data_IF_152503260493
#
_entry.id   IF_152503260493
#
_cell.length_a   1.000
_cell.length_b   1.000
_cell.length_c   1.000
_cell.angle_alpha   90.00
_cell.angle_beta   90.00
_cell.angle_gamma   90.00
#
_symmetry.space_group_name_H-M   'P 1'
#
loop_
_entity.id
_entity.type
_entity.pdbx_description
1 polymer ?
#
# COMPACT_ATOMS: atom_id res chain seq x y z
N UNK A 1 39.42 10.56 -0.71
CA UNK A 1 39.93 10.52 -1.94
C UNK A 1 40.73 9.24 -1.87
N UNK A 2 39.78 7.98 -1.70
CA UNK A 2 40.42 6.16 -2.03
C UNK A 2 39.40 5.90 -2.80
N UNK A 3 40.25 6.03 -4.23
CA UNK A 3 39.75 4.84 -4.97
C UNK A 3 40.42 3.27 -5.02
N UNK A 4 39.20 2.59 -5.19
CA UNK A 4 39.69 1.02 -5.17
C UNK A 4 39.11 1.05 -6.70
N UNK A 5 39.89 0.47 -7.10
CA UNK A 5 40.29 -0.19 -8.43
C UNK A 5 39.20 -1.14 -9.13
N UNK A 6 38.68 -0.92 -9.91
CA UNK A 6 37.53 -1.68 -10.84
C UNK A 6 38.18 -2.92 -11.92
N UNK A 7 38.89 -3.82 -11.42
CA UNK A 7 39.43 -4.46 -12.21
C UNK A 7 39.90 -5.82 -11.90
N UNK A 8 39.00 -6.77 -11.40
CA UNK A 8 38.33 -8.20 -11.63
C UNK A 8 37.27 -8.47 -11.16
N UNK A 9 36.45 -7.94 -11.97
CA UNK A 9 34.98 -8.89 -12.09
C UNK A 9 35.12 -9.32 -13.81
N UNK A 10 35.39 -10.88 -13.82
CA UNK A 10 35.19 -11.24 -14.88
C UNK A 10 33.29 -11.39 -15.21
N UNK A 11 33.49 -10.43 -16.73
CA UNK A 11 32.28 -10.31 -16.75
C UNK A 11 30.78 -11.40 -17.42
N UNK A 12 29.77 -11.90 -17.14
CA UNK A 12 29.35 -12.43 -18.54
C UNK A 12 27.72 -11.82 -17.55
N UNK A 13 26.94 -12.05 -18.84
CA UNK A 13 25.62 -11.48 -18.82
C UNK A 13 24.89 -10.06 -18.60
N UNK A 14 25.92 -9.00 -19.14
CA UNK A 14 25.19 -7.37 -19.62
C UNK A 14 23.68 -7.40 -20.15
N UNK A 15 23.54 -8.25 -21.39
CA UNK A 15 22.86 -7.71 -22.35
C UNK A 15 20.74 -7.99 -21.46
N UNK A 16 21.05 -9.25 -20.99
CA UNK A 16 19.74 -9.62 -20.74
C UNK A 16 19.11 -8.83 -19.00
N UNK A 17 20.36 -8.55 -18.59
CA UNK A 17 20.07 -7.53 -16.92
C UNK A 17 20.02 -5.82 -17.26
N UNK A 18 20.59 -5.70 -18.59
CA UNK A 18 19.82 -4.71 -19.37
C UNK A 18 18.70 -4.12 -19.94
N UNK A 19 18.13 -5.19 -20.68
CA UNK A 19 16.89 -5.87 -21.35
C UNK A 19 15.68 -5.25 -19.79
N UNK A 20 16.22 -6.12 -18.67
CA UNK A 20 15.26 -6.30 -17.76
C UNK A 20 15.11 -4.59 -16.94
N UNK A 21 16.84 -4.36 -16.34
CA UNK A 21 16.58 -2.86 -15.93
C UNK A 21 15.80 -2.09 -16.89
N UNK A 22 15.77 -2.02 -18.10
CA UNK A 22 15.23 -1.21 -19.10
C UNK A 22 13.99 -1.60 -19.05
N UNK A 23 12.96 -2.38 -18.53
CA UNK A 23 11.39 -2.49 -18.91
C UNK A 23 10.55 -2.67 -16.71
N UNK A 24 11.66 -2.39 -15.81
CA UNK A 24 11.52 -2.55 -14.41
C UNK A 24 11.14 -0.63 -14.65
N UNK A 25 10.39 -0.42 -14.04
CA UNK A 25 9.86 0.81 -13.49
C UNK A 25 10.72 1.25 -12.11
N UNK A 26 11.60 2.48 -11.77
CA UNK A 26 11.82 2.69 -10.65
C UNK A 26 10.90 3.51 -9.73
N UNK A 27 10.81 2.65 -8.37
CA UNK A 27 10.10 3.00 -7.55
C UNK A 27 10.19 4.16 -6.16
N UNK A 28 9.86 5.80 -7.07
CA UNK A 28 10.71 6.57 -6.14
C UNK A 28 10.47 6.01 -4.79
N UNK A 29 11.53 6.37 -3.39
CA UNK A 29 11.39 7.07 -2.13
C UNK A 29 9.57 7.44 -1.72
N UNK A 30 9.15 6.49 -1.19
CA UNK A 30 7.90 7.27 -0.07
C UNK A 30 7.47 6.82 1.24
N UNK A 31 6.66 7.98 2.03
CA UNK A 31 6.43 7.68 3.50
C UNK A 31 6.28 6.18 3.89
N UNK A 32 5.57 6.05 2.79
CA UNK A 32 4.36 4.38 3.23
C UNK A 32 5.31 3.87 2.37
N UNK A 33 6.04 3.32 1.94
CA UNK A 33 6.59 2.79 1.27
C UNK A 33 8.44 2.00 1.85
N UNK A 34 8.25 0.65 2.41
CA UNK A 34 9.60 0.04 3.10
C UNK A 34 10.89 1.20 2.27
N UNK A 35 11.71 1.17 3.15
CA UNK A 35 12.93 2.07 2.88
C UNK A 35 13.99 0.74 2.89
N UNK A 36 14.37 0.57 1.56
CA UNK A 36 15.64 0.01 0.63
C UNK A 36 16.55 0.96 1.08
N UNK A 37 17.57 0.78 1.91
CA UNK A 37 19.14 1.22 1.59
C UNK A 37 19.87 0.98 0.28
N UNK A 38 20.37 -0.36 0.37
CA UNK A 38 21.27 -0.91 -0.48
C UNK A 38 20.54 -2.43 -1.04
N UNK A 39 20.92 -3.36 -2.23
CA UNK A 39 20.88 -4.02 -2.80
C UNK A 39 21.95 -4.62 -3.49
N UNK A 40 22.24 -5.95 -2.82
CA UNK A 40 23.92 -6.46 -3.00
C UNK A 40 23.84 -8.11 -3.20
N UNK A 41 24.88 -8.61 -4.21
CA UNK A 41 24.78 -9.97 -3.92
C UNK A 41 26.34 -9.96 -3.71
N UNK A 42 26.20 -11.50 -2.28
CA UNK A 42 27.34 -11.56 -1.61
C UNK A 42 27.33 -13.00 -1.11
N UNK A 43 28.56 -13.89 -0.61
CA UNK A 43 28.54 -15.18 -0.19
C UNK A 43 27.78 -15.08 1.11
N UNK A 44 26.63 -16.37 1.35
CA UNK A 44 26.37 -16.61 1.96
C UNK A 44 26.72 -17.07 3.26
N UNK A 45 26.48 -16.01 4.38
CA UNK A 45 27.62 -15.96 5.80
C UNK A 45 26.96 -17.09 6.36
N UNK A 46 27.67 -17.70 7.52
CA UNK A 46 27.06 -18.60 8.60
C UNK A 46 26.64 -18.13 9.64
N UNK A 47 24.52 -17.85 9.45
CA UNK A 47 24.01 -17.08 10.32
C UNK A 47 23.46 -17.73 11.40
N UNK A 48 23.63 -17.40 13.06
CA UNK A 48 22.95 -17.95 13.81
C UNK A 48 21.96 -18.45 13.47
N UNK A 49 21.10 -19.88 13.84
CA UNK A 49 20.15 -20.71 13.98
C UNK A 49 19.78 -20.97 12.32
N UNK A 50 20.76 -20.74 11.63
CA UNK A 50 20.07 -21.10 10.23
C UNK A 50 19.92 -22.52 9.82
N UNK A 51 20.88 -23.58 10.41
CA UNK A 51 20.54 -24.30 10.44
C UNK A 51 19.15 -24.95 10.96
N UNK A 52 18.80 -24.76 12.17
CA UNK A 52 17.07 -24.82 12.27
C UNK A 52 16.47 -24.24 11.40
N UNK A 53 16.49 -23.41 10.97
CA UNK A 53 15.05 -22.22 10.69
C UNK A 53 15.46 -22.58 8.75
N UNK A 54 16.53 -22.56 8.25
CA UNK A 54 16.42 -22.84 6.75
C UNK A 54 16.98 -23.55 6.43
N UNK A 55 17.51 -25.07 6.91
CA UNK A 55 18.39 -25.38 6.75
C UNK A 55 18.72 -26.54 5.00
N UNK A 56 17.76 -26.55 4.59
CA UNK A 56 17.73 -26.61 3.10
C UNK A 56 18.08 -25.57 1.93
N UNK A 57 17.93 -24.64 2.35
CA UNK A 57 18.20 -23.22 1.64
C UNK A 57 19.63 -22.85 2.36
N UNK A 58 20.23 -23.65 2.97
CA UNK A 58 22.01 -23.29 3.13
C UNK A 58 23.00 -23.99 2.00
N UNK A 59 24.03 -22.93 1.83
CA UNK A 59 24.61 -24.04 0.61
C UNK A 59 25.79 -25.42 1.13
N UNK A 60 25.98 -26.17 0.44
CA UNK A 60 26.52 -27.26 0.76
C UNK A 60 27.67 -27.39 2.32
N UNK A 61 28.15 -26.15 1.93
CA UNK A 61 29.44 -26.13 2.97
C UNK A 61 29.08 -25.47 4.17
N UNK A 62 28.12 -25.20 4.37
CA UNK A 62 27.61 -24.47 5.68
C UNK A 62 26.78 -25.97 5.93
N UNK A 63 25.74 -26.59 5.15
CA UNK A 63 25.28 -27.95 5.53
C UNK A 63 25.38 -28.55 4.35
N UNK A 64 26.23 -30.13 5.03
CA UNK A 64 26.56 -30.88 3.76
C UNK A 64 25.64 -31.62 2.98
N UNK A 65 24.89 -32.30 4.64
CA UNK A 65 24.04 -33.22 4.29
C UNK A 65 22.49 -32.77 3.96
N UNK A 66 22.36 -31.63 3.81
CA UNK A 66 21.07 -31.51 3.30
C UNK A 66 20.58 -30.01 2.66
N UNK A 67 21.59 -29.59 2.60
CA UNK A 67 21.49 -28.03 2.07
C UNK A 67 21.80 -28.27 0.52
N UNK A 68 20.69 -27.21 -0.13
CA UNK A 68 20.53 -27.29 -1.80
C UNK A 68 20.60 -25.56 -1.94
N UNK A 69 21.35 -24.57 -1.42
CA UNK A 69 21.08 -23.35 -1.42
C UNK A 69 22.88 -23.53 -2.63
N UNK A 70 22.39 -21.98 -2.95
CA UNK A 70 23.43 -21.29 -3.62
C UNK A 70 24.79 -21.18 -2.61
N UNK A 71 25.79 -20.44 -3.04
CA UNK A 71 26.63 -19.69 -2.30
C UNK A 71 27.02 -18.64 -2.18
N UNK A 72 26.10 -17.80 -3.22
CA UNK A 72 25.52 -16.37 -3.26
C UNK A 72 24.21 -16.08 -2.95
N UNK A 73 24.37 -15.36 -2.46
CA UNK A 73 22.62 -14.65 -2.08
C UNK A 73 22.46 -13.23 -2.76
N UNK A 74 21.04 -12.77 -2.93
CA UNK A 74 20.70 -11.55 -2.63
C UNK A 74 20.70 -10.80 -1.22
N UNK A 75 20.89 -9.65 -0.78
CA UNK A 75 21.19 -9.16 0.61
C UNK A 75 20.29 -7.91 0.17
N UNK A 76 19.66 -7.92 0.96
CA UNK A 76 18.75 -5.97 0.89
C UNK A 76 18.83 -5.33 2.02
N UNK A 77 19.48 -4.64 2.26
CA UNK A 77 19.41 -4.01 3.70
C UNK A 77 18.49 -2.89 3.75
N UNK A 78 17.54 -3.06 4.38
CA UNK A 78 16.55 -1.74 4.87
C UNK A 78 16.33 -1.29 6.60
N UNK A 79 15.47 -0.68 6.58
CA UNK A 79 15.28 -0.06 7.72
C UNK A 79 14.09 -0.69 8.60
N UNK A 80 14.85 -0.96 9.72
CA UNK A 80 14.13 -2.09 10.70
C UNK A 80 12.97 -1.32 11.42
N UNK A 81 11.42 -2.39 11.27
CA UNK A 81 10.46 -1.47 11.62
C UNK A 81 10.28 -2.33 12.99
N UNK A 82 9.45 -2.19 13.96
CA UNK A 82 8.90 -2.58 15.23
C UNK A 82 8.19 -3.70 14.84
N UNK A 83 7.11 -3.68 14.35
CA UNK A 83 5.92 -4.91 13.83
C UNK A 83 5.55 -5.27 12.27
N UNK A 84 4.57 -6.06 12.16
CA UNK A 84 3.59 -6.05 11.14
C UNK A 84 2.01 -5.35 11.47
N UNK A 85 1.18 -4.58 10.76
CA UNK A 85 0.36 -4.81 10.97
C UNK A 85 -0.47 -5.90 11.65
N UNK A 86 -0.72 -6.53 11.46
CA UNK A 86 -1.75 -8.22 11.74
C UNK A 86 -0.99 -8.30 12.97
N UNK A 87 0.10 -8.25 13.16
CA UNK A 87 0.34 -8.49 14.71
C UNK A 87 0.26 -7.38 15.72
N UNK A 88 0.16 -5.84 14.96
CA UNK A 88 -0.51 -4.95 15.89
C UNK A 88 -1.53 -4.25 15.82
N UNK A 89 -2.32 -5.09 15.21
CA UNK A 89 -4.21 -4.73 15.42
C UNK A 89 -4.35 -5.97 16.49
N UNK A 90 -3.77 -7.32 16.44
CA UNK A 90 -4.15 -8.35 17.29
C UNK A 90 -4.26 -7.81 18.59
N UNK A 91 -2.76 -7.11 19.00
CA UNK A 91 -2.15 -6.28 20.00
C UNK A 91 -2.79 -5.08 20.99
N UNK A 92 -3.05 -4.60 19.87
CA UNK A 92 -3.86 -3.11 20.31
C UNK A 92 -4.91 -2.20 19.46
N UNK A 93 -5.63 -2.82 18.55
CA UNK A 93 -6.12 -2.81 17.62
C UNK A 93 -7.57 -1.95 18.21
N UNK A 94 -8.15 -2.88 19.25
CA UNK A 94 -9.58 -2.44 19.82
C UNK A 94 -9.08 -0.83 20.94
N UNK A 95 -8.04 -0.43 21.06
CA UNK A 95 -7.46 0.49 21.62
C UNK A 95 -7.25 1.82 21.03
N UNK A 96 -7.22 1.68 19.75
CA UNK A 96 -7.26 2.75 19.02
C UNK A 96 -8.35 3.79 18.40
N UNK A 97 -8.35 4.86 18.98
CA UNK A 97 -9.40 5.72 18.38
C UNK A 97 -9.53 5.41 16.60
N UNK A 98 -10.67 6.41 16.36
CA UNK A 98 -11.37 6.49 15.11
C UNK A 98 -10.63 7.19 14.17
N UNK A 99 -9.74 8.27 14.52
CA UNK A 99 -8.96 8.69 13.66
C UNK A 99 -7.73 8.05 13.51
N UNK A 100 -7.25 7.52 14.60
CA UNK A 100 -5.97 6.61 14.25
C UNK A 100 -6.19 5.63 13.20
N UNK A 101 -7.74 4.76 12.82
CA UNK A 101 -7.98 3.86 12.35
C UNK A 101 -8.27 4.32 10.84
N UNK A 102 -8.53 5.41 10.99
CA UNK A 102 -8.43 6.31 9.47
C UNK A 102 -7.39 6.93 9.07
N UNK A 103 -6.56 7.27 10.17
CA UNK A 103 -4.92 7.59 9.53
C UNK A 103 -4.03 6.12 8.91
N UNK A 104 -4.07 4.65 9.41
CA UNK A 104 -3.49 3.70 8.91
C UNK A 104 -4.32 3.50 7.23
N UNK A 105 -5.44 3.63 7.49
CA UNK A 105 -6.13 3.22 6.11
C UNK A 105 -5.76 4.43 4.96
N UNK A 106 -5.76 5.85 5.69
CA UNK A 106 -5.17 6.34 4.55
C UNK A 106 -3.38 6.68 4.44
N UNK A 107 -2.95 6.00 5.14
CA UNK A 107 -1.09 5.71 5.06
C UNK A 107 -1.47 4.44 3.82
N UNK A 108 -2.04 3.54 4.05
CA UNK A 108 -2.13 2.42 3.31
C UNK A 108 -2.43 2.75 1.90
N UNK A 109 -3.94 3.77 1.70
CA UNK A 109 -3.87 4.44 0.66
C UNK A 109 -3.11 5.21 -0.39
N UNK A 110 -2.77 6.32 0.44
CA UNK A 110 -1.35 6.77 -0.21
C UNK A 110 -0.20 5.68 -0.39
N UNK A 111 0.24 4.60 0.19
CA UNK A 111 1.13 3.57 -0.76
C UNK A 111 0.82 2.88 -1.54
N UNK A 112 -0.57 2.69 -1.92
CA UNK A 112 -1.38 2.02 -2.94
C UNK A 112 -1.52 3.09 -4.25
N UNK A 113 -1.37 4.28 -4.12
CA UNK A 113 -1.56 5.76 -4.81
C UNK A 113 0.13 5.62 -5.52
N UNK A 114 0.95 5.62 -4.51
CA UNK A 114 2.46 5.44 -5.36
C UNK A 114 2.61 4.42 -5.61
N UNK A 115 2.13 3.53 -5.36
CA UNK A 115 2.54 2.26 -6.36
C UNK A 115 1.54 2.67 -8.05
N UNK A 116 0.42 2.66 -7.95
CA UNK A 116 -0.50 3.23 -9.19
C UNK A 116 0.09 4.10 -9.84
N UNK A 117 0.58 5.33 -9.56
CA UNK A 117 1.33 6.38 -10.44
C UNK A 117 2.70 5.95 -11.27
N UNK A 118 3.18 5.13 -10.20
CA UNK A 118 4.50 4.59 -11.03
C UNK A 118 4.05 2.94 -11.72
N UNK A 119 3.15 2.48 -11.95
CA UNK A 119 2.83 1.89 -12.75
C UNK A 119 3.26 0.11 -12.23
N UNK A 120 3.25 0.38 -10.90
CA UNK A 120 3.49 -0.77 -10.08
C UNK A 120 2.23 -1.23 -9.21
N UNK A 121 2.23 -2.81 -9.42
CA UNK A 121 1.23 -3.85 -8.64
C UNK A 121 1.82 -4.27 -7.96
N UNK A 122 1.71 -4.30 -6.47
CA UNK A 122 2.12 -5.03 -5.25
C UNK A 122 1.48 -6.45 -5.16
N UNK A 123 0.14 -7.08 -5.80
CA UNK A 123 -0.28 -8.39 -5.91
C UNK A 123 -0.14 -9.32 -4.57
N UNK A 124 0.27 -8.92 -3.89
CA UNK A 124 0.62 -9.62 -2.42
C UNK A 124 0.11 -8.74 -0.86
N UNK A 125 -0.77 -7.81 -1.43
CA UNK A 125 -1.05 -6.88 -0.17
C UNK A 125 -1.41 -7.75 0.80
N UNK A 126 -0.88 -7.64 1.95
CA UNK A 126 -1.58 -8.50 3.09
C UNK A 126 -1.52 -7.56 4.91
N UNK A 127 -1.88 -7.77 5.67
CA UNK A 127 -1.39 -7.55 7.16
C UNK A 127 -0.04 -7.85 7.22
N UNK A 128 0.19 -8.88 7.08
CA UNK A 128 1.67 -9.25 7.27
C UNK A 128 2.41 -8.69 6.35
N UNK A 129 2.51 -7.97 5.49
CA UNK A 129 2.96 -7.38 4.53
C UNK A 129 2.74 -6.06 4.71
N UNK A 130 2.46 -5.37 5.86
CA UNK A 130 2.60 -4.14 6.31
C UNK A 130 3.43 -3.86 7.40
N UNK A 131 4.29 -3.22 7.18
CA UNK A 131 5.27 -2.50 8.65
C UNK A 131 5.07 -1.70 8.72
N UNK A 132 5.15 -1.23 10.49
CA UNK A 132 4.60 -0.09 11.07
C UNK A 132 6.20 0.18 11.94
N UNK A 133 6.32 1.29 12.17
CA UNK A 133 7.23 2.12 13.05
C UNK A 133 6.33 2.58 13.88
N UNK A 134 6.72 2.18 15.12
CA UNK A 134 6.21 2.76 16.82
C UNK A 134 7.14 3.65 17.48
N UNK A 135 8.35 3.62 16.75
CA UNK A 135 9.05 4.30 17.28
C UNK A 135 8.83 5.92 17.64
N UNK A 136 8.42 6.95 16.98
CA UNK A 136 7.97 8.15 17.92
C UNK A 136 6.89 7.72 18.98
N UNK A 137 6.86 9.29 19.26
CA UNK A 137 5.69 9.67 20.88
C UNK A 137 4.48 10.08 19.85
N UNK A 138 4.41 9.07 18.74
CA UNK A 138 3.26 9.79 17.64
C UNK A 138 1.96 8.79 18.43
N UNK A 139 0.82 9.42 18.54
CA UNK A 139 0.11 8.59 18.42
C UNK A 139 -0.66 7.09 17.54
N UNK A 140 -0.22 7.63 16.68
CA UNK A 140 -0.13 6.77 15.07
C UNK A 140 1.13 6.19 14.95
N UNK A 141 1.47 4.93 14.85
CA UNK A 141 2.40 4.61 13.81
C UNK A 141 2.43 5.00 12.51
N UNK A 142 3.87 5.04 12.09
CA UNK A 142 4.48 4.97 10.45
C UNK A 142 3.91 3.33 9.92
N UNK A 143 2.85 3.57 8.87
CA UNK A 143 2.70 2.80 7.71
C UNK A 143 3.78 2.50 6.65
N UNK A 144 4.01 1.31 6.42
CA UNK A 144 4.67 1.01 5.29
C UNK A 144 4.18 -0.26 4.40
N UNK A 145 4.57 -0.57 3.41
CA UNK A 145 4.30 -1.42 2.25
C UNK A 145 5.88 -2.34 1.67
N UNK A 146 5.46 -3.39 2.30
CA UNK A 146 6.80 -4.18 2.48
C UNK A 146 6.40 -5.14 1.13
N UNK A 147 8.00 -6.45 1.15
CA UNK A 147 7.68 -7.49 0.48
C UNK A 147 7.01 -7.76 -1.19
N UNK A 148 7.82 -7.14 -2.07
CA UNK A 148 7.65 -6.69 -3.63
C UNK A 148 8.25 -8.14 -4.21
N UNK A 149 8.20 -9.44 -3.56
CA UNK A 149 8.62 -10.33 -4.58
C UNK A 149 7.88 -10.47 -5.55
N UNK A 150 6.28 -10.57 -5.06
CA UNK A 150 5.40 -10.93 -5.94
C UNK A 150 5.08 -9.85 -7.15
N UNK A 151 5.42 -8.20 -6.82
CA UNK A 151 5.14 -6.82 -7.53
C UNK A 151 5.09 -7.30 -8.97
N UNK A 152 4.40 -6.20 -9.86
CA UNK A 152 4.80 -6.60 -11.16
C UNK A 152 4.03 -4.76 -11.93
N UNK A 153 5.70 -4.50 -12.62
CA UNK A 153 5.94 -3.29 -12.97
C UNK A 153 6.24 -3.01 -14.54
N UNK A 154 5.78 -2.66 -15.21
CA UNK A 154 5.69 -2.17 -16.69
C UNK A 154 5.49 -0.90 -17.58
N UNK A 155 6.16 -0.26 -18.28
CA UNK A 155 6.54 1.39 -18.30
C UNK A 155 5.20 1.12 -19.52
N UNK A 156 4.46 0.20 -19.73
CA UNK A 156 3.65 0.30 -21.39
C UNK A 156 2.31 0.26 -20.14
N UNK A 157 2.14 0.04 -18.62
CA UNK A 157 1.00 0.06 -17.74
C UNK A 157 0.83 -1.51 -17.03
N UNK A 158 -0.69 -1.28 -16.43
CA UNK A 158 -0.60 -2.51 -15.45
C UNK A 158 -1.34 -3.93 -15.98
N UNK A 159 -1.13 -3.73 -17.32
CA UNK A 159 -2.08 -4.95 -18.03
C UNK A 159 -1.07 -5.73 -18.46
N UNK A 160 -1.30 -7.11 -17.82
CA UNK A 160 -0.02 -8.29 -17.71
C UNK A 160 -0.84 -9.09 -18.99
N UNK A 161 -0.12 -10.24 -19.58
CA UNK A 161 -0.73 -11.27 -20.52
C UNK A 161 -0.39 -12.22 -19.93
N UNK A 162 -1.83 -12.79 -19.65
CA UNK A 162 -2.08 -14.20 -19.30
C UNK A 162 -2.25 -14.68 -20.03
N UNK A 163 -1.00 -15.63 -21.06
CA UNK A 163 -1.20 -16.40 -22.18
C UNK A 163 -1.14 -18.44 -21.29
N UNK A 164 -0.78 -18.35 -20.34
CA UNK A 164 -1.08 -19.91 -20.48
C UNK A 164 -1.23 -19.96 -19.06
N UNK A 165 -1.56 -21.23 -17.95
CA UNK A 165 -2.24 -21.17 -16.97
C UNK A 165 -0.62 -21.11 -15.55
N UNK A 166 0.87 -20.82 -16.43
CA UNK A 166 1.82 -21.18 -15.60
C UNK A 166 2.23 -19.72 -15.39
N UNK A 167 1.69 -18.52 -16.17
CA UNK A 167 2.18 -17.67 -15.50
C UNK A 167 1.63 -16.93 -14.27
N UNK A 168 2.14 -17.26 -13.30
CA UNK A 168 1.60 -16.79 -11.43
C UNK A 168 1.22 -14.95 -12.00
N UNK A 169 0.10 -14.64 -11.30
CA UNK A 169 -0.91 -13.63 -10.97
C UNK A 169 -0.67 -12.95 -9.76
N UNK A 170 -0.17 -13.44 -8.90
CA UNK A 170 0.29 -12.73 -7.42
C UNK A 170 0.31 -13.94 -6.33
N UNK A 171 0.63 -13.84 -4.92
CA UNK A 171 1.33 -14.66 -4.27
C UNK A 171 0.05 -15.22 -3.27
N UNK A 172 -0.99 -13.87 -2.66
CA UNK A 172 -1.72 -14.49 -1.84
C UNK A 172 -3.53 -14.89 -2.94
N UNK A 173 -3.51 -16.18 -3.23
CA UNK A 173 -4.96 -16.28 -3.66
C UNK A 173 -6.58 -15.76 -3.04
N UNK A 174 -6.18 -15.63 -2.14
CA UNK A 174 -7.23 -15.60 -0.70
C UNK A 174 -7.31 -13.70 -0.89
N UNK A 175 -6.55 -13.01 -1.33
CA UNK A 175 -6.68 -11.80 -1.42
C UNK A 175 -6.45 -11.03 -2.71
N UNK A 176 -6.36 -12.01 -3.96
CA UNK A 176 -6.69 -11.64 -5.48
C UNK A 176 -7.62 -10.93 -5.86
N UNK A 177 -7.99 -10.14 -5.96
CA UNK A 177 -9.31 -9.53 -6.91
C UNK A 177 -9.84 -10.04 -7.55
N UNK A 178 -11.14 -9.71 -7.63
CA UNK A 178 -12.23 -10.79 -8.36
C UNK A 178 -11.67 -10.51 -9.78
N UNK A 179 -11.34 -9.78 -10.65
CA UNK A 179 -10.57 -9.48 -12.05
C UNK A 179 -9.77 -10.23 -12.15
N UNK A 180 -8.90 -10.69 -11.45
CA UNK A 180 -7.84 -11.49 -11.27
C UNK A 180 -8.03 -12.59 -10.98
N UNK A 181 -9.10 -13.04 -10.13
CA UNK A 181 -8.92 -14.43 -9.79
C UNK A 181 -9.67 -15.28 -10.94
N UNK A 182 -10.96 -14.83 -11.32
CA UNK A 182 -11.36 -15.26 -12.18
C UNK A 182 -11.24 -14.80 -14.00
N UNK A 183 -9.80 -14.48 -13.93
CA UNK A 183 -9.06 -14.14 -15.37
C UNK A 183 -8.90 -16.11 -15.67
N UNK A 184 -8.92 -15.97 -17.05
CA UNK A 184 -9.02 -17.50 -17.94
C UNK A 184 -7.41 -17.40 -19.08
N UNK A 185 -6.67 -17.91 -18.98
CA UNK A 185 -5.85 -18.12 -19.78
C UNK A 185 -6.17 -18.06 -21.02
N UNK A 186 -5.13 -17.27 -22.13
CA UNK A 186 -5.24 -17.21 -23.31
C UNK A 186 -4.20 -16.56 -24.24
N UNK A 187 -4.26 -16.29 -25.58
CA UNK A 187 -3.67 -16.05 -26.20
C UNK A 187 -3.71 -14.59 -26.33
N UNK A 188 -4.58 -14.12 -26.19
CA UNK A 188 -4.86 -12.64 -26.16
C UNK A 188 -5.42 -12.03 -25.05
N UNK A 189 -5.39 -12.75 -23.95
CA UNK A 189 -5.86 -12.63 -22.32
C UNK A 189 -5.15 -11.62 -21.98
N UNK A 190 -5.75 -11.12 -20.97
CA UNK A 190 -4.83 -9.84 -20.32
C UNK A 190 -5.65 -9.89 -18.53
N UNK A 191 -4.40 -9.61 -18.14
CA UNK A 191 -5.16 -8.78 -16.69
C UNK A 191 -4.99 -7.99 -16.33
N UNK A 192 -5.54 -6.90 -16.16
CA UNK A 192 -5.24 -5.62 -15.39
C UNK A 192 -5.18 -5.18 -14.13
N UNK A 193 -4.18 -4.87 -13.20
CA UNK A 193 -3.88 -4.87 -12.15
C UNK A 193 -4.05 -3.66 -11.60
N UNK A 194 -4.42 -2.32 -12.26
CA UNK A 194 -4.78 -1.08 -12.14
C UNK A 194 -5.67 -0.61 -11.00
N UNK A 195 -6.35 -1.54 -10.23
CA UNK A 195 -7.24 -1.05 -9.22
C UNK A 195 -7.53 -2.61 -8.41
N UNK A 196 -6.55 -3.49 -8.43
CA UNK A 196 -6.56 -4.95 -7.93
C UNK A 196 -5.67 -4.64 -6.23
N UNK A 197 -5.00 -4.04 -6.26
CA UNK A 197 -4.29 -3.13 -4.97
C UNK A 197 -5.39 -2.33 -4.13
N UNK A 198 -6.16 -2.15 -4.59
CA UNK A 198 -7.27 -0.96 -4.12
C UNK A 198 -8.46 -1.96 -3.30
N UNK A 199 -8.73 -2.92 -4.30
CA UNK A 199 -9.84 -4.05 -3.90
C UNK A 199 -8.84 -4.56 -2.25
N UNK A 200 -7.42 -4.79 -2.60
CA UNK A 200 -6.96 -5.71 -1.55
C UNK A 200 -6.84 -4.91 -0.85
N UNK A 201 -6.55 -3.34 -0.45
CA UNK A 201 -6.88 -2.28 0.45
C UNK A 201 -8.36 -2.34 1.14
N UNK A 202 -8.94 -2.49 0.15
CA UNK A 202 -10.61 -2.57 0.97
C UNK A 202 -10.89 -3.91 2.19
N UNK A 203 -10.11 -4.63 1.71
CA UNK A 203 -10.65 -6.01 2.92
C UNK A 203 -9.36 -5.86 3.72
N UNK A 204 -8.21 -5.54 4.00
CA UNK A 204 -7.54 -4.91 5.09
C UNK A 204 -7.77 -3.63 5.82
N UNK A 205 -8.72 -2.92 5.16
CA UNK A 205 -9.73 -2.21 6.15
C UNK A 205 -10.44 -2.47 7.07
N UNK A 206 -10.95 -4.13 6.60
CA UNK A 206 -11.57 -4.44 7.87
C UNK A 206 -10.51 -5.13 9.10
N UNK A 207 -9.96 -5.46 9.30
CA UNK A 207 -8.82 -5.55 9.69
C UNK A 207 -8.28 -4.48 10.84
N UNK A 208 -8.66 -2.72 10.24
CA UNK A 208 -7.84 -2.03 10.29
C UNK A 208 -9.62 -1.46 11.17
N UNK A 209 -10.46 -2.05 11.34
CA UNK A 209 -11.59 -1.70 11.92
C UNK A 209 -12.46 -2.76 12.83
N UNK A 210 -11.17 -3.49 12.98
CA UNK A 210 -11.44 -4.85 14.40
C UNK A 210 -12.13 -5.96 13.80
N UNK A 211 -12.84 -6.03 12.53
CA UNK A 211 -13.16 -7.28 11.93
C UNK A 211 -12.32 -7.97 11.57
N UNK A 212 -12.63 -9.41 11.10
CA UNK A 212 -12.04 -10.08 10.25
C UNK A 212 -12.11 -9.84 9.18
N UNK A 213 -10.70 -9.99 8.16
CA UNK A 213 -10.79 -10.02 6.75
C UNK A 213 -11.94 -11.07 6.01
N UNK A 214 -12.80 -9.85 5.49
CA UNK A 214 -13.87 -11.30 4.82
C UNK A 214 -13.83 -12.39 3.91
N UNK A 215 -12.28 -12.46 3.60
CA UNK A 215 -11.90 -13.26 2.46
C UNK A 215 -10.70 -14.30 2.54
N UNK A 216 -10.67 -14.47 3.92
CA UNK A 216 -9.63 -14.99 4.88
C UNK A 216 -10.81 -16.63 5.12
N UNK A 217 -11.82 -16.96 5.25
CA UNK A 217 -12.62 -17.64 5.65
C UNK A 217 -14.07 -17.57 5.14
N UNK A 218 -14.47 -16.45 4.96
CA UNK A 218 -16.56 -16.25 5.16
C UNK A 218 -16.84 -16.28 3.54
N UNK A 219 -16.02 -15.16 3.09
CA UNK A 219 -16.72 -15.46 1.37
C UNK A 219 -15.30 -15.10 0.31
N UNK A 220 -16.05 -15.74 -1.05
CA UNK A 220 -15.20 -16.04 -2.34
C UNK A 220 -14.79 -15.21 -2.40
N UNK A 221 -13.79 -14.51 -2.95
CA UNK A 221 -13.16 -13.42 -3.92
C UNK A 221 -13.81 -13.68 -5.24
N UNK A 222 -13.88 -14.67 -5.88
CA UNK A 222 -14.51 -14.83 -7.08
C UNK A 222 -15.59 -14.29 -7.46
N UNK A 223 -16.51 -14.06 -6.61
CA UNK A 223 -18.03 -13.15 -6.50
C UNK A 223 -18.46 -13.77 -5.47
N UNK A 224 -19.07 -12.02 -5.37
CA UNK A 224 -19.67 -11.57 -4.06
C UNK A 224 -20.55 -10.72 -4.25
N UNK A 225 -21.96 -10.81 -3.13
CA UNK A 225 -22.59 -9.68 -3.11
C UNK A 225 -21.84 -8.49 -2.19
N UNK A 226 -21.41 -7.50 -1.95
CA UNK A 226 -20.95 -6.57 -1.41
C UNK A 226 -22.14 -5.84 -0.01
N UNK A 227 -22.97 -6.02 -0.31
CA UNK A 227 -24.25 -5.38 0.76
C UNK A 227 -24.09 -6.80 1.75
N UNK A 228 -23.63 -8.21 1.53
CA UNK A 228 -23.26 -9.42 2.24
C UNK A 228 -22.41 -9.46 3.30
N UNK A 229 -21.29 -8.76 3.06
CA UNK A 229 -20.22 -8.79 3.92
C UNK A 229 -20.83 -8.06 4.85
N UNK A 230 -19.50 -8.71 5.76
CA UNK A 230 -20.01 -8.90 7.02
C UNK A 230 -20.22 -6.44 7.34
N UNK A 231 -21.03 -6.03 8.26
CA UNK A 231 -21.45 -4.69 8.23
C UNK A 231 -20.16 -4.04 9.12
N UNK A 232 -19.43 -3.09 8.90
CA UNK A 232 -18.78 -2.16 9.92
C UNK A 232 -19.52 -1.55 10.63
N UNK A 233 -18.47 -1.78 11.95
CA UNK A 233 -19.32 -0.68 12.85
C UNK A 233 -19.82 0.71 13.29
N UNK A 234 -20.95 0.92 13.73
CA UNK A 234 -21.91 2.46 13.47
C UNK A 234 -20.66 3.28 13.95
N UNK A 235 -20.01 3.21 14.78
CA UNK A 235 -18.85 4.06 15.11
C UNK A 235 -18.00 4.48 13.73
N UNK A 236 -17.84 3.61 12.78
CA UNK A 236 -17.37 4.29 11.77
C UNK A 236 -17.35 5.39 11.00
N UNK A 237 -17.02 6.11 10.48
CA UNK A 237 -17.67 6.94 9.78
C UNK A 237 -18.50 6.88 8.36
N UNK A 238 -19.69 7.66 8.08
CA UNK A 238 -20.33 6.42 7.25
C UNK A 238 -19.81 6.90 6.00
N UNK A 239 -18.87 8.04 5.46
CA UNK A 239 -17.70 8.12 4.46
C UNK A 239 -17.29 7.31 4.16
N UNK A 240 -16.29 6.27 5.51
CA UNK A 240 -15.73 5.76 5.61
C UNK A 240 -15.84 4.23 5.08
N UNK A 241 -17.26 4.22 5.97
CA UNK A 241 -17.66 2.93 5.09
C UNK A 241 -18.18 2.72 4.05
N UNK A 242 -19.22 3.59 3.20
CA UNK A 242 -19.28 3.52 1.83
C UNK A 242 -17.98 3.37 0.95
N UNK A 243 -17.05 4.23 1.27
CA UNK A 243 -15.93 3.88 0.24
C UNK A 243 -14.76 2.75 0.35
N UNK A 244 -15.20 2.10 1.93
CA UNK A 244 -14.61 0.48 1.90
C UNK A 244 -15.43 -0.22 1.15
N UNK A 245 -17.02 -0.16 1.15
CA UNK A 245 -17.71 -0.67 0.34
C UNK A 245 -17.73 -0.39 -1.43
N UNK A 246 -17.05 0.77 -1.86
CA UNK A 246 -16.59 0.87 -2.88
C UNK A 246 -15.23 0.58 -3.57
N UNK A 247 -14.26 0.20 -3.00
CA UNK A 247 -13.15 -0.27 -2.72
C UNK A 247 -13.36 -2.16 -3.08
N UNK A 248 -14.47 -2.43 -2.70
CA UNK A 248 -15.14 -4.22 -2.43
C UNK A 248 -15.89 -4.20 -3.97
N UNK A 249 -15.99 -3.38 -4.70
CA UNK A 249 -16.84 -3.81 -6.01
C UNK A 249 -16.18 -4.76 -6.73
N UNK A 250 -16.81 -5.94 -7.47
CA UNK A 250 -16.90 -7.19 -8.35
C UNK A 250 -15.84 -6.35 -9.72
N UNK A 251 -16.82 -5.21 -9.94
CA UNK A 251 -16.45 -4.67 -11.38
C UNK A 251 -14.93 -3.81 -11.17
N UNK A 252 -13.82 -3.46 -11.36
CA UNK A 252 -12.90 -3.11 -11.41
C UNK A 252 -13.67 -1.27 -11.82
N UNK A 253 -13.85 -1.35 -13.14
CA UNK A 253 -14.94 -0.32 -12.99
C UNK A 253 -15.55 0.61 -12.10
N UNK A 254 -16.42 -0.03 -11.61
CA UNK A 254 -16.94 0.64 -10.30
C UNK A 254 -16.38 0.91 -9.20
N UNK A 255 -15.04 0.77 -8.92
CA UNK A 255 -13.57 0.93 -7.61
C UNK A 255 -13.50 2.14 -7.75
N UNK A 256 -13.49 3.28 -7.08
CA UNK A 256 -12.27 4.53 -7.35
C UNK A 256 -11.09 3.55 -7.88
N UNK A 257 -10.75 5.34 -8.16
CA UNK A 257 -9.07 5.02 -8.32
C UNK A 257 -8.44 5.17 -6.83
N UNK A 258 -7.26 4.80 -7.06
CA UNK A 258 -6.29 4.86 -5.79
C UNK A 258 -6.18 6.13 -5.51
N UNK A 259 -6.16 7.34 -6.44
CA UNK A 259 -5.22 8.63 -5.99
C UNK A 259 -7.44 9.15 -5.13
N UNK A 260 -8.45 8.45 -6.04
CA UNK A 260 -9.37 8.86 -5.55
C UNK A 260 -9.66 8.55 -4.13
N UNK A 261 -9.60 7.18 -3.82
CA UNK A 261 -9.76 6.68 -2.60
C UNK A 261 -9.08 7.60 -1.77
N UNK A 262 -7.87 7.57 -1.64
CA UNK A 262 -6.66 8.50 -0.97
C UNK A 262 -7.41 9.86 -0.65
N UNK A 263 -7.21 10.36 -1.65
CA UNK A 263 -8.08 11.73 -1.25
C UNK A 263 -9.47 12.11 -0.75
N UNK A 264 -10.29 11.01 -0.76
CA UNK A 264 -11.41 11.22 -0.03
C UNK A 264 -11.23 10.81 1.31
N UNK A 265 -10.40 9.99 1.91
CA UNK A 265 -9.48 9.91 3.16
C UNK A 265 -8.69 11.51 3.83
N UNK A 266 -8.07 11.96 2.86
CA UNK A 266 -7.18 13.12 3.16
C UNK A 266 -8.30 14.26 3.06
N UNK A 267 -9.37 14.50 2.75
CA UNK A 267 -10.41 15.10 3.07
C UNK A 267 -11.60 14.79 3.97
N UNK A 268 -11.69 13.84 4.92
CA UNK A 268 -11.97 13.49 5.64
C UNK A 268 -11.36 14.17 6.76
N UNK A 269 -10.30 13.95 6.87
CA UNK A 269 -9.13 14.19 8.13
C UNK A 269 -8.85 15.60 8.44
N UNK A 270 -8.97 16.34 6.83
CA UNK A 270 -8.29 18.10 7.06
C UNK A 270 -8.93 18.89 6.04
N UNK A 271 -10.16 18.13 5.65
CA UNK A 271 -11.11 19.62 4.59
C UNK A 271 -11.76 20.47 5.74
N UNK A 272 -12.16 21.39 5.96
CA UNK A 272 -13.36 22.10 6.25
C UNK A 272 -14.42 21.36 6.79
N UNK A 273 -15.40 20.97 7.44
CA UNK A 273 -16.30 19.80 7.57
C UNK A 273 -17.59 19.82 6.70
N UNK A 274 -18.15 21.25 6.06
CA UNK A 274 -19.09 21.83 5.69
C UNK A 274 -18.64 21.62 4.42
N UNK A 275 -17.71 21.58 3.83
CA UNK A 275 -17.33 21.03 2.50
C UNK A 275 -17.87 19.66 1.82
N UNK A 276 -17.59 18.65 3.34
CA UNK A 276 -17.87 17.40 3.15
C UNK A 276 -19.82 17.21 3.12
N UNK A 277 -20.55 17.81 3.83
CA UNK A 277 -21.90 18.11 3.63
C UNK A 277 -22.34 19.34 2.56
N UNK A 278 -22.02 19.74 1.73
CA UNK A 278 -22.53 19.77 -0.05
C UNK A 278 -22.18 21.31 -0.30
N UNK A 279 -21.30 21.84 0.45
CA UNK A 279 -20.63 23.30 -0.12
C UNK A 279 -19.32 23.13 -0.79
N UNK A 280 -19.46 23.85 -2.21
CA UNK A 280 -18.52 23.54 -3.31
C UNK A 280 -17.65 24.38 -3.03
N UNK A 281 -16.48 24.54 -2.52
CA UNK A 281 -15.32 25.46 -2.84
C UNK A 281 -15.16 25.89 -4.24
N UNK A 282 -14.90 27.28 -4.37
CA UNK A 282 -14.39 27.81 -5.60
C UNK A 282 -12.97 27.30 -5.40
N UNK A 283 -12.03 27.18 -6.59
CA UNK A 283 -10.81 27.23 -6.78
C UNK A 283 -10.14 27.72 -5.97
N UNK A 284 -9.83 29.18 -5.60
CA UNK A 284 -9.41 30.00 -4.67
C UNK A 284 -9.44 29.46 -3.36
N UNK A 285 -10.46 29.14 -2.46
CA UNK A 285 -10.86 28.67 -1.40
C UNK A 285 -10.23 27.66 -1.20
N UNK A 286 -10.20 26.44 -2.29
CA UNK A 286 -8.91 25.37 -2.93
C UNK A 286 -7.67 26.06 -2.50
N UNK A 287 -7.40 26.79 -3.17
CA UNK A 287 -5.84 26.96 -3.24
C UNK A 287 -5.48 27.66 -2.07
N UNK A 288 -6.25 28.49 -1.09
CA UNK A 288 -5.79 28.68 -0.01
C UNK A 288 -5.82 28.23 1.43
N UNK A 289 -6.80 26.63 1.19
CA UNK A 289 -7.14 25.59 1.79
C UNK A 289 -5.32 24.89 1.40
N UNK A 290 -5.08 24.37 0.85
CA UNK A 290 -3.71 23.90 0.30
C UNK A 290 -2.59 24.45 0.75
N UNK A 291 -2.68 25.88 1.06
CA UNK A 291 -1.56 26.79 0.76
C UNK A 291 -1.55 26.82 2.60
N UNK A 292 -2.59 26.67 3.51
CA UNK A 292 -2.97 26.53 5.00
C UNK A 292 -2.48 25.25 5.16
N UNK A 293 -2.50 24.23 5.03
CA UNK A 293 -2.22 22.99 4.73
C UNK A 293 -0.42 22.70 4.79
N UNK A 294 0.02 23.30 3.52
CA UNK A 294 1.72 23.56 3.39
C UNK A 294 2.20 24.26 4.57
N UNK A 295 1.77 25.55 4.99
CA UNK A 295 2.35 26.15 6.23
C UNK A 295 2.00 25.44 7.87
N UNK A 296 1.07 24.97 7.61
CA UNK A 296 1.28 23.71 8.63
C UNK A 296 2.15 22.80 8.78
N UNK A 297 2.59 22.37 7.82
CA UNK A 297 4.10 21.25 7.50
C UNK A 297 4.81 22.07 7.60
N UNK A 298 5.34 23.06 7.02
CA UNK A 298 6.57 23.59 6.98
C UNK A 298 6.94 24.43 8.74
N UNK A 299 5.86 25.24 8.95
CA UNK A 299 6.00 25.99 10.21
C UNK A 299 6.11 25.03 11.66
N UNK A 300 4.92 24.26 11.46
CA UNK A 300 4.62 23.59 12.64
C UNK A 300 5.69 22.03 12.55
N UNK A 301 6.40 21.79 12.16
CA UNK A 301 7.58 20.74 12.00
C UNK A 301 8.83 21.28 13.04
N UNK A 302 8.64 22.50 13.43
CA UNK A 302 9.99 23.07 13.96
C UNK A 302 9.63 23.28 15.24
N UNK A 303 8.43 23.00 16.01
CA UNK A 303 8.01 23.78 17.63
C UNK A 303 8.52 22.63 18.72
N UNK A 304 9.71 22.67 18.71
CA UNK A 304 10.01 22.26 20.46
C UNK A 304 8.61 23.22 21.51
N UNK A 305 8.03 21.87 22.17
CA UNK A 305 7.35 22.88 23.13
C UNK A 305 6.15 22.37 23.52
N UNK A 306 5.85 21.27 24.29
CA UNK A 306 5.17 20.95 25.46
C UNK A 306 3.62 20.87 25.08
N UNK A 307 2.93 21.00 23.75
CA UNK A 307 1.60 20.53 23.67
C UNK A 307 1.47 20.34 22.22
N UNK A 308 1.14 18.77 22.42
CA UNK A 308 0.76 17.92 21.60
C UNK A 308 0.05 18.56 20.26
N UNK A 309 0.69 19.07 19.24
CA UNK A 309 0.57 19.53 18.54
C UNK A 309 0.46 18.45 17.32
N UNK A 310 -0.19 18.02 17.05
CA UNK A 310 -0.41 16.54 15.62
C UNK A 310 1.30 16.08 15.41
N UNK A 311 1.02 14.56 15.42
CA UNK A 311 1.82 13.38 15.03
C UNK A 311 2.70 13.54 13.72
N UNK A 312 4.20 13.24 13.79
CA UNK A 312 4.60 13.30 12.64
C UNK A 312 4.09 12.36 11.40
N UNK A 313 3.34 11.74 11.36
CA UNK A 313 2.43 11.23 10.16
C UNK A 313 1.45 11.25 9.86
N UNK A 314 1.10 12.42 10.65
CA UNK A 314 0.03 13.47 10.34
C UNK A 314 0.59 14.93 8.68
N UNK A 315 1.87 15.12 9.73
CA UNK A 315 2.36 15.68 8.59
C UNK A 315 2.78 14.95 7.11
N UNK A 316 3.48 13.94 7.28
CA UNK A 316 3.79 13.06 6.36
C UNK A 316 2.17 12.95 5.47
N UNK A 317 1.15 12.08 5.87
CA UNK A 317 -0.05 12.58 5.10
C UNK A 317 -0.15 13.27 4.02
N UNK A 318 -0.06 15.02 5.28
CA UNK A 318 -0.38 15.98 4.70
C UNK A 318 0.51 16.46 3.18
N UNK A 319 1.93 16.12 3.56
CA UNK A 319 2.92 15.99 2.54
C UNK A 319 2.72 15.28 1.33
N UNK A 320 2.54 13.84 1.66
CA UNK A 320 1.59 13.38 0.25
C UNK A 320 0.38 13.62 -0.51
N UNK A 321 -0.18 14.38 0.12
CA UNK A 321 -1.59 15.18 -0.17
C UNK A 321 -1.01 15.97 -1.16
N UNK A 322 -0.37 16.69 -0.77
CA UNK A 322 -0.11 18.15 -1.52
C UNK A 322 1.03 18.00 -2.55
N UNK A 323 2.04 16.68 -2.84
CA UNK A 323 2.84 16.46 -4.08
C UNK A 323 1.76 15.97 -5.10
N UNK A 324 0.79 15.38 -4.82
CA UNK A 324 0.13 15.03 -5.98
C UNK A 324 -1.42 16.02 -6.11
N UNK A 325 -1.53 16.74 -5.47
CA UNK A 325 -2.92 17.58 -5.13
C UNK A 325 -2.84 18.50 -6.73
N UNK A 326 -4.84 17.75 -7.03
CA UNK A 326 -5.06 18.06 -8.34
C UNK A 326 -6.53 18.59 -8.11
N UNK A 327 -6.73 19.94 -8.34
CA UNK A 327 -8.02 20.46 -8.30
C UNK A 327 -9.06 19.49 -8.83
N UNK A 328 -8.57 19.00 -10.09
CA UNK A 328 -9.96 17.94 -10.47
C UNK A 328 -10.58 17.20 -9.61
N UNK A 329 -8.82 16.27 -9.16
CA UNK A 329 -9.47 15.15 -8.22
C UNK A 329 -10.13 15.11 -6.63
N UNK A 330 -9.88 16.86 -6.14
CA UNK A 330 -10.12 17.23 -4.97
C UNK A 330 -11.71 17.39 -5.31
N UNK A 331 -12.13 18.27 -6.59
CA UNK A 331 -13.62 18.37 -6.72
C UNK A 331 -14.25 16.59 -6.91
N UNK A 332 -13.67 16.30 -7.23
CA UNK A 332 -14.06 14.69 -7.97
C UNK A 332 -14.23 14.28 -6.50
N UNK A 333 -13.18 13.89 -5.79
CA UNK A 333 -13.32 13.61 -3.98
C UNK A 333 -14.27 14.17 -3.52
N UNK A 334 -14.74 15.33 -3.46
CA UNK A 334 -15.48 16.20 -3.19
C UNK A 334 -17.08 15.89 -2.99
N UNK A 335 -17.14 15.33 -4.46
CA UNK A 335 -18.61 15.76 -5.43
C UNK A 335 -18.97 14.36 -4.64
N UNK A 336 -17.74 12.97 -4.76
CA UNK A 336 -18.25 11.84 -4.00
C UNK A 336 -18.20 11.91 -2.72
N UNK A 337 -17.88 12.79 -1.66
CA UNK A 337 -18.29 12.67 -0.35
C UNK A 337 -19.83 13.28 -0.57
N UNK A 338 -20.16 14.49 -0.91
CA UNK A 338 -21.23 14.91 -0.78
C UNK A 338 -22.40 13.96 -1.33
N UNK A 339 -22.10 13.04 -2.53
CA UNK A 339 -23.04 12.21 -2.67
C UNK A 339 -23.58 11.40 -1.79
N UNK A 340 -22.63 10.97 -1.37
CA UNK A 340 -22.19 9.61 -0.40
C UNK A 340 -22.91 9.94 1.17
N UNK A 341 -23.15 11.21 1.55
CA UNK A 341 -23.73 11.97 2.96
C UNK A 341 -24.75 12.41 2.52
N UNK A 342 -25.43 12.82 1.24
CA UNK A 342 -26.84 13.30 1.21
C UNK A 342 -27.68 12.09 1.32
N UNK A 343 -28.59 12.46 1.50
CA UNK A 343 -29.75 11.34 1.82
C UNK A 343 -30.69 11.12 0.57
N UNK A 344 -30.01 9.63 -0.11
CA UNK A 344 -31.51 9.65 -1.07
C UNK A 344 -32.59 9.51 -0.39
N UNK A 345 -33.33 10.77 -1.01
CA UNK A 345 -34.96 10.83 -1.48
C UNK A 345 -35.68 9.78 -1.53
N UNK A 346 -36.11 9.18 -0.21
CA UNK A 346 -37.54 7.95 -0.19
C UNK A 346 -37.97 8.68 -1.53
N UNK A 347 -37.63 6.74 -2.19
CA UNK A 347 -38.48 6.32 -3.63
C UNK A 347 -39.52 5.56 -3.43
#
# INVERSE_FOLDING_TARGET
>A
MYRLESSLLRKPLRLNEDMLMNSIEYLPPHPNIVVMHFAFTDFVPSIPDSSLIYPSALPARLNPTGGYGRNMSLFILMKKYNTDLRKYLRERGAGLSMHEKVLLLTQLLEGVTHLSMHRTAHRDLKSDNILLDCSEDSTCPQLVITDFGSSYTNKSGLSMQYSSSDVELGGNVALMAPEVVTATPGLFSFVNYSKSDVWTAGTIAYEIFDLENPFYQRARNTSYNVEELPKLDVRVPTMIQRLIAKLLENDPSDRPTAELAATVCQLYLWAPKHWLYGATPSPNEMMQWLLTLTTKVLCTGASYGGHIRRTYVEYQLISTLLKRAEFRLISEALQYCQRVLTPKPLV
#
